data_IF_336688148327
#
_entry.id   IF_336688148327
#
_cell.length_a   1.000
_cell.length_b   1.000
_cell.length_c   1.000
_cell.angle_alpha   90.00
_cell.angle_beta   90.00
_cell.angle_gamma   90.00
#
_symmetry.space_group_name_H-M   'P 1'
#
loop_
_entity.id
_entity.type
_entity.pdbx_description
1 polymer ?
#
# COMPACT_ATOMS: atom_id res chain seq x y z
N UNK A 1 5.34 -16.15 20.76
CA UNK A 1 5.24 -15.40 20.23
C UNK A 1 5.62 -15.55 18.98
N UNK A 2 5.33 -15.09 17.71
CA UNK A 2 5.98 -15.20 16.32
C UNK A 2 6.43 -13.61 16.00
N UNK A 3 8.12 -13.86 15.57
CA UNK A 3 7.89 -12.64 14.97
C UNK A 3 7.52 -11.61 14.44
N UNK A 4 7.34 -10.28 13.99
CA UNK A 4 6.65 -9.82 13.32
C UNK A 4 7.12 -9.98 11.74
N UNK A 5 8.51 -10.55 11.68
CA UNK A 5 8.93 -10.97 10.10
C UNK A 5 8.27 -12.53 9.55
N UNK A 6 7.96 -13.26 10.70
CA UNK A 6 7.41 -14.69 10.36
C UNK A 6 5.77 -14.07 10.18
N UNK A 7 5.19 -13.35 10.76
CA UNK A 7 3.51 -13.04 10.59
C UNK A 7 3.61 -12.51 9.01
N UNK A 8 4.62 -11.67 8.75
CA UNK A 8 4.79 -11.52 7.26
C UNK A 8 4.98 -12.37 6.33
N UNK A 9 5.82 -13.45 6.36
CA UNK A 9 5.94 -14.59 5.89
C UNK A 9 4.95 -15.32 5.75
N UNK A 10 4.11 -15.30 6.41
CA UNK A 10 2.70 -16.21 6.72
C UNK A 10 1.63 -15.45 5.73
N UNK A 11 1.83 -14.12 5.35
CA UNK A 11 0.66 -13.21 4.77
C UNK A 11 0.95 -13.63 3.24
N UNK A 12 2.11 -13.74 2.79
CA UNK A 12 2.30 -14.18 1.27
C UNK A 12 1.64 -15.48 0.83
N UNK A 13 1.24 -15.99 1.38
CA UNK A 13 0.36 -17.56 1.16
C UNK A 13 1.59 -18.33 0.31
N UNK A 14 2.79 -18.03 0.38
CA UNK A 14 4.10 -18.54 -0.33
C UNK A 14 4.55 -19.74 0.12
N UNK A 15 5.65 -20.56 -0.38
CA UNK A 15 6.20 -22.03 0.48
C UNK A 15 6.95 -21.45 1.64
N UNK A 16 7.17 -21.60 2.71
CA UNK A 16 7.34 -21.29 3.89
C UNK A 16 9.13 -20.63 3.55
N UNK A 17 9.81 -21.39 3.06
CA UNK A 17 11.34 -20.89 2.87
C UNK A 17 11.53 -20.17 1.29
N UNK A 18 10.73 -19.69 0.85
CA UNK A 18 10.79 -19.19 -0.31
C UNK A 18 10.14 -17.32 -0.33
N UNK A 19 9.51 -17.83 0.82
CA UNK A 19 8.69 -16.86 1.08
C UNK A 19 9.81 -16.06 1.66
N UNK A 20 10.11 -16.75 3.26
CA UNK A 20 11.52 -15.85 3.90
C UNK A 20 12.45 -15.37 3.18
N UNK A 21 12.96 -16.01 2.21
CA UNK A 21 13.84 -15.47 1.37
C UNK A 21 13.55 -14.34 0.33
N UNK A 22 12.79 -14.27 -0.01
CA UNK A 22 11.80 -13.06 -0.77
C UNK A 22 11.62 -11.65 -0.03
N UNK A 23 11.50 -11.96 1.21
CA UNK A 23 10.92 -11.08 2.12
C UNK A 23 12.30 -10.90 2.81
N UNK A 24 13.53 -11.28 3.33
CA UNK A 24 14.62 -10.80 3.63
C UNK A 24 15.10 -10.12 2.29
N UNK A 25 15.25 -10.89 1.41
CA UNK A 25 16.07 -9.59 0.28
C UNK A 25 14.89 -8.54 0.21
N UNK A 26 13.75 -8.00 0.19
CA UNK A 26 12.90 -6.92 0.11
C UNK A 26 13.04 -6.07 0.69
N UNK A 27 13.57 -6.61 2.54
CA UNK A 27 13.48 -5.65 3.73
C UNK A 27 15.33 -5.21 3.41
N UNK A 28 16.22 -6.15 3.13
CA UNK A 28 17.37 -5.64 3.04
C UNK A 28 17.66 -4.67 1.80
N UNK A 29 16.86 -4.91 0.79
CA UNK A 29 17.29 -3.33 0.08
C UNK A 29 16.77 -2.19 0.82
N UNK A 30 15.63 -1.90 1.77
CA UNK A 30 15.09 -0.94 2.17
C UNK A 30 16.05 -0.93 3.37
N UNK A 31 17.32 -1.40 3.75
CA UNK A 31 17.81 -1.21 4.80
C UNK A 31 17.60 -1.48 5.71
N UNK A 32 16.64 -2.21 6.40
CA UNK A 32 16.23 -3.27 7.13
C UNK A 32 17.66 -4.41 7.52
N UNK A 33 18.19 -4.91 8.20
CA UNK A 33 19.00 -6.02 8.38
C UNK A 33 18.84 -5.61 10.53
N UNK A 34 19.42 -6.70 11.30
CA UNK A 34 18.44 -7.85 10.89
C UNK A 34 17.06 -8.55 10.76
N UNK A 35 16.19 -9.05 9.56
CA UNK A 35 14.93 -9.42 9.81
C UNK A 35 14.32 -9.69 10.98
N UNK A 36 15.11 -10.24 11.90
CA UNK A 36 14.69 -10.62 12.84
C UNK A 36 13.99 -9.88 14.34
N UNK A 37 14.79 -8.21 14.05
CA UNK A 37 14.50 -7.23 14.76
C UNK A 37 13.85 -6.57 13.78
N UNK A 38 12.96 -6.45 12.98
CA UNK A 38 12.09 -6.11 12.34
C UNK A 38 10.93 -5.28 13.16
N UNK A 39 10.96 -4.05 13.24
CA UNK A 39 10.10 -3.02 14.10
C UNK A 39 8.89 -2.72 12.82
N UNK A 40 7.67 -2.31 13.33
CA UNK A 40 6.04 -1.62 12.71
C UNK A 40 6.90 -0.66 11.67
N UNK A 41 8.11 0.23 11.70
CA UNK A 41 8.36 1.57 10.96
C UNK A 41 9.39 0.47 9.69
N UNK A 42 10.31 -0.67 9.87
CA UNK A 42 11.04 -0.79 9.20
C UNK A 42 9.66 -1.53 8.18
N UNK A 43 8.54 -2.45 8.82
CA UNK A 43 7.96 -3.04 8.00
C UNK A 43 7.46 -1.91 6.83
N UNK A 44 6.75 -0.94 7.57
CA UNK A 44 5.99 0.27 6.62
C UNK A 44 7.41 0.47 5.34
N UNK A 45 8.37 0.95 5.79
CA UNK A 45 9.69 1.51 4.95
C UNK A 45 9.67 0.16 3.77
N UNK A 46 9.67 -1.50 4.77
CA UNK A 46 9.72 -2.26 3.50
C UNK A 46 8.58 -2.70 2.33
N UNK A 47 7.36 -2.25 2.69
CA UNK A 47 5.96 -2.48 1.61
C UNK A 47 6.30 -2.48 0.33
N UNK A 48 7.11 -1.47 0.14
CA UNK A 48 6.93 -1.02 -1.33
C UNK A 48 8.13 -1.84 -2.36
N UNK A 49 9.21 -2.53 -1.59
CA UNK A 49 10.07 -3.74 -1.96
C UNK A 49 9.28 -4.86 -2.00
N UNK A 50 8.49 -5.07 -0.63
CA UNK A 50 7.74 -6.19 -0.68
C UNK A 50 6.86 -6.62 -1.70
N UNK A 51 5.51 -5.47 -2.22
CA UNK A 51 4.98 -5.45 -2.96
C UNK A 51 5.68 -5.57 -4.70
N UNK A 52 6.56 -4.80 -4.84
CA UNK A 52 7.56 -5.20 -5.90
C UNK A 52 7.86 -6.95 -6.45
N UNK A 53 8.74 -7.54 -5.16
CA UNK A 53 9.10 -8.94 -5.00
C UNK A 53 7.98 -9.55 -5.38
N UNK A 54 6.94 -9.53 -4.63
CA UNK A 54 5.54 -10.72 -5.01
C UNK A 54 5.03 -9.86 -6.23
N UNK A 55 4.62 -9.20 -6.73
CA UNK A 55 4.55 -8.79 -8.09
C UNK A 55 4.91 -9.51 -9.23
N UNK A 56 6.44 -10.02 -8.90
CA UNK A 56 7.01 -11.11 -9.75
C UNK A 56 6.24 -12.52 -9.91
N UNK A 57 5.78 -12.85 -8.80
CA UNK A 57 4.97 -14.39 -8.74
C UNK A 57 3.73 -13.98 -8.82
N UNK A 58 2.72 -13.28 -8.37
CA UNK A 58 1.68 -13.32 -8.33
C UNK A 58 0.94 -12.06 -8.95
N UNK A 59 -0.53 -12.38 -9.03
CA UNK A 59 -1.40 -11.51 -9.75
C UNK A 59 -1.41 -10.36 -9.13
N UNK A 60 -2.01 -9.21 -9.93
CA UNK A 60 -1.78 -7.70 -9.07
C UNK A 60 -2.91 -7.48 -7.79
N UNK A 61 -3.89 -8.21 -8.26
CA UNK A 61 -5.31 -8.66 -7.45
C UNK A 61 -5.20 -9.41 -6.12
N UNK A 62 -3.93 -10.23 -5.73
CA UNK A 62 -3.42 -10.88 -4.96
C UNK A 62 -2.35 -10.03 -3.91
N UNK A 63 -1.43 -9.15 -5.01
CA UNK A 63 -0.23 -8.79 -4.38
C UNK A 63 -0.84 -7.58 -3.62
N UNK A 64 -2.25 -6.96 -4.36
CA UNK A 64 -3.04 -5.79 -3.15
C UNK A 64 -3.79 -6.37 -1.86
N UNK A 65 -3.92 -7.43 -1.99
CA UNK A 65 -4.34 -8.48 -1.28
C UNK A 65 -3.50 -8.68 0.19
N UNK A 66 -2.76 -9.05 -0.19
CA UNK A 66 -1.04 -9.35 0.50
C UNK A 66 -0.46 -8.44 1.45
N UNK A 67 -0.23 -7.37 0.38
CA UNK A 67 0.10 -5.90 0.71
C UNK A 67 -0.85 -5.21 1.72
N UNK A 68 -2.38 -5.12 1.69
CA UNK A 68 -3.62 -4.97 2.60
C UNK A 68 -3.23 -5.47 3.81
N UNK A 69 -3.13 -7.08 3.93
CA UNK A 69 -2.89 -7.75 5.19
C UNK A 69 -1.59 -7.30 6.22
N UNK A 70 -0.59 -7.26 5.11
CA UNK A 70 0.64 -6.81 5.75
C UNK A 70 0.62 -5.44 6.49
N UNK A 71 -0.55 -4.41 5.98
CA UNK A 71 -0.48 -3.35 6.39
C UNK A 71 -1.15 -3.47 7.65
N UNK A 72 -2.30 -4.24 7.90
CA UNK A 72 -2.97 -4.29 8.81
C UNK A 72 -2.18 -5.14 10.16
N UNK A 73 -1.36 -5.53 9.71
CA UNK A 73 -0.66 -6.13 11.37
C UNK A 73 0.32 -4.72 11.72
N UNK A 74 0.35 -3.78 11.36
CA UNK A 74 1.01 -2.38 12.03
C UNK A 74 0.17 -1.26 11.80
N UNK A 75 -1.18 -1.33 11.79
CA UNK A 75 -2.33 -0.40 11.72
C UNK A 75 -1.87 1.03 12.78
N UNK A 76 -1.50 0.37 13.84
CA UNK A 76 -1.48 1.57 15.14
C UNK A 76 0.44 2.28 14.59
N UNK A 77 0.97 2.01 13.70
CA UNK A 77 2.46 2.74 13.62
C UNK A 77 2.42 3.39 12.31
N UNK A 78 0.96 3.71 11.53
CA UNK A 78 1.35 4.32 10.13
C UNK A 78 1.90 5.47 10.69
N UNK A 79 3.03 5.83 10.07
CA UNK A 79 2.92 7.79 9.78
C UNK A 79 1.20 7.96 9.42
N UNK A 80 0.80 8.98 9.92
CA UNK A 80 -0.63 9.83 9.68
C UNK A 80 0.07 10.47 8.51
N UNK A 81 -0.42 9.93 6.84
CA UNK A 81 -0.11 10.50 5.92
C UNK A 81 -1.11 11.34 5.74
N UNK A 82 -1.33 12.42 5.46
CA UNK A 82 -2.08 12.74 4.62
C UNK A 82 -2.65 12.26 3.48
N UNK A 83 -3.86 12.09 3.22
CA UNK A 83 -4.52 11.07 2.06
C UNK A 83 -4.08 11.85 1.15
N UNK A 84 -3.18 11.44 0.03
CA UNK A 84 -2.98 11.43 -1.51
C UNK A 84 -4.54 12.13 -1.85
N UNK A 85 -4.43 13.28 -2.09
CA UNK A 85 -5.76 13.93 -2.70
C UNK A 85 -5.75 13.06 -4.28
N UNK A 86 -6.08 12.27 -4.85
CA UNK A 86 -6.25 11.97 -6.37
C UNK A 86 -5.82 12.90 -7.01
N UNK A 87 -5.56 12.30 -8.04
CA UNK A 87 -4.84 14.02 -8.74
C UNK A 87 -6.36 13.77 -9.85
N UNK A 88 -6.89 15.50 -9.72
CA UNK A 88 -7.96 16.05 -9.90
C UNK A 88 -8.44 15.35 -11.15
N UNK A 89 -9.14 14.70 -11.52
CA UNK A 89 -9.68 14.28 -12.34
C UNK A 89 -9.99 15.09 -13.81
N UNK A 90 -9.01 15.50 -14.77
CA UNK A 90 -9.35 16.40 -15.75
C UNK A 90 -10.91 17.21 -15.67
N UNK A 91 -10.65 18.58 -15.66
CA UNK A 91 -12.45 18.83 -15.85
C UNK A 91 -12.16 19.50 -17.44
N UNK A 92 -12.77 17.97 -17.97
CA UNK A 92 -13.01 18.69 -18.81
C UNK A 92 -14.24 19.01 -19.08
N UNK A 93 -14.59 20.40 -20.20
CA UNK A 93 -15.10 21.19 -19.98
C UNK A 93 -16.86 21.14 -20.17
N UNK A 94 -17.59 22.23 -19.62
CA UNK A 94 -18.57 23.06 -20.27
C UNK A 94 -19.13 24.02 -19.76
N UNK A 95 -18.92 25.35 -20.19
CA UNK A 95 -19.46 26.65 -20.07
C UNK A 95 -20.28 26.41 -20.76
N UNK A 96 -22.30 26.02 -20.25
CA UNK A 96 -23.01 27.04 -21.41
C UNK A 96 -23.35 28.61 -20.89
N UNK A 97 -22.67 29.50 -21.23
CA UNK A 97 -23.18 30.80 -20.94
C UNK A 97 -24.72 30.22 -21.89
N UNK A 98 -25.77 30.99 -21.81
CA UNK A 98 -26.75 32.20 -21.97
C UNK A 98 -27.97 32.40 -21.33
N UNK A 99 -28.47 33.40 -21.36
CA UNK A 99 -29.96 33.90 -21.01
C UNK A 99 -30.25 34.66 -19.38
N UNK A 100 -30.50 35.98 -19.11
CA UNK A 100 -31.47 36.37 -18.01
C UNK A 100 -32.66 36.42 -18.58
N UNK A 101 -34.02 35.26 -18.19
CA UNK A 101 -35.24 36.13 -19.00
C UNK A 101 -36.05 36.45 -17.96
N UNK A 102 -36.54 37.88 -18.07
CA UNK A 102 -37.67 38.39 -17.04
C UNK A 102 -39.08 37.75 -17.00
N UNK A 103 -39.15 37.98 -15.66
CA UNK A 103 -40.72 37.54 -15.50
C UNK A 103 -40.99 38.48 -14.06
N UNK A 104 -41.93 39.42 -13.97
CA UNK A 104 -42.52 39.49 -13.03
C UNK A 104 -43.57 38.79 -12.36
N UNK A 105 -43.54 39.55 -11.17
CA UNK A 105 -45.13 39.37 -10.22
C UNK A 105 -44.78 38.87 -8.92
N UNK A 106 -45.34 39.60 -7.93
CA UNK A 106 -46.30 40.04 -7.26
C UNK A 106 -45.82 41.14 -5.97
#
# INVERSE_FOLDING_TARGET
MRSLFEQVVECCGLAPAFARKIIQEACERSGVSPPDAMTPADLIRSLPQIRQALGVFLDPSEVALKTAAMRALVKGSWPSMPAVVPPAQNQDGRTPQDEPKSKSSS
#
